data_IF_526634782755
#
_entry.id   IF_526634782755
#
_cell.length_a   1.000
_cell.length_b   1.000
_cell.length_c   1.000
_cell.angle_alpha   90.00
_cell.angle_beta   90.00
_cell.angle_gamma   90.00
#
_symmetry.space_group_name_H-M   'P 1'
#
loop_
_entity.id
_entity.type
_entity.pdbx_description
1 polymer ?
#
# COMPACT_ATOMS: atom_id res chain seq x y z
N UNK A 1 20.74 -36.61 -12.97
CA UNK A 1 18.83 -35.86 -13.68
C UNK A 1 19.09 -34.73 -12.45
N UNK A 2 19.47 -33.44 -12.56
CA UNK A 2 19.61 -32.72 -12.10
C UNK A 2 18.90 -31.75 -11.63
N UNK A 3 18.14 -31.43 -10.24
CA UNK A 3 17.53 -30.63 -9.79
C UNK A 3 17.17 -28.86 -11.00
N UNK A 4 16.53 -28.32 -11.62
CA UNK A 4 16.17 -27.50 -12.05
C UNK A 4 15.80 -26.81 -11.08
N UNK A 5 16.34 -26.19 -10.41
CA UNK A 5 16.01 -24.96 -9.23
C UNK A 5 15.36 -23.67 -10.21
N UNK A 6 14.11 -23.97 -10.75
CA UNK A 6 13.50 -22.82 -11.31
C UNK A 6 13.74 -21.26 -9.91
N UNK A 7 15.07 -20.67 -10.19
CA UNK A 7 14.96 -19.20 -9.97
C UNK A 7 13.31 -18.54 -10.23
N UNK A 8 12.97 -18.46 -9.15
CA UNK A 8 11.49 -17.53 -8.75
C UNK A 8 12.30 -16.28 -8.85
N UNK A 9 12.05 -15.98 -10.71
CA UNK A 9 12.11 -14.35 -11.12
C UNK A 9 10.75 -13.91 -11.22
N UNK A 10 10.37 -13.91 -9.81
CA UNK A 10 8.80 -12.91 -9.74
C UNK A 10 8.77 -12.32 -10.98
N UNK A 11 8.51 -12.26 -12.29
CA UNK A 11 8.28 -11.43 -13.23
C UNK A 11 7.23 -11.11 -13.13
N UNK A 12 6.57 -9.93 -12.18
CA UNK A 12 5.64 -8.77 -11.90
C UNK A 12 6.31 -7.49 -13.12
N UNK A 13 6.40 -8.45 -14.38
CA UNK A 13 5.69 -7.17 -15.49
C UNK A 13 4.23 -8.26 -15.77
N UNK A 14 3.19 -7.17 -15.37
CA UNK A 14 2.04 -7.25 -15.55
C UNK A 14 2.36 -6.39 -17.34
N UNK A 15 2.48 -7.58 -18.29
CA UNK A 15 2.11 -6.32 -19.32
C UNK A 15 0.55 -6.75 -19.32
N UNK A 16 -0.04 -5.17 -18.73
CA UNK A 16 -1.37 -4.96 -19.17
C UNK A 16 -1.59 -5.00 -20.67
N UNK A 17 -3.03 -5.02 -21.52
CA UNK A 17 -2.72 -4.77 -22.63
C UNK A 17 -3.23 -3.50 -22.95
N UNK A 18 -2.06 -2.66 -22.58
CA UNK A 18 -1.25 -1.37 -22.45
C UNK A 18 -0.64 -0.57 -23.24
N UNK A 19 -0.26 0.73 -23.48
CA UNK A 19 0.59 0.64 -24.14
C UNK A 19 2.44 0.53 -23.13
N UNK A 20 3.39 0.16 -23.65
CA UNK A 20 4.84 0.20 -22.85
C UNK A 20 5.05 1.32 -21.82
N UNK A 21 4.42 2.63 -21.75
CA UNK A 21 4.50 3.71 -21.53
C UNK A 21 3.67 3.29 -20.06
N UNK A 22 2.66 2.89 -20.52
CA UNK A 22 2.15 2.51 -19.30
C UNK A 22 2.23 1.63 -18.32
N UNK A 23 2.58 0.49 -18.28
CA UNK A 23 3.30 -0.82 -17.71
C UNK A 23 4.74 -0.24 -17.27
N UNK A 24 5.11 0.73 -17.40
CA UNK A 24 6.31 0.97 -17.08
C UNK A 24 6.08 2.49 -16.19
N UNK A 25 5.36 3.20 -16.35
CA UNK A 25 4.49 4.04 -15.10
C UNK A 25 3.92 3.09 -14.12
N UNK A 26 3.52 2.07 -13.99
CA UNK A 26 3.10 1.51 -13.15
C UNK A 26 3.82 0.55 -12.49
N UNK A 27 5.08 -0.22 -13.32
CA UNK A 27 6.01 -0.51 -12.84
C UNK A 27 6.67 -0.10 -11.70
N UNK A 28 7.35 1.43 -12.02
CA UNK A 28 7.67 2.29 -10.97
C UNK A 28 7.06 2.87 -9.92
N UNK A 29 5.43 2.53 -10.10
CA UNK A 29 4.92 2.92 -8.82
C UNK A 29 4.70 1.80 -8.19
N UNK A 30 4.50 0.41 -8.30
CA UNK A 30 4.64 -0.71 -7.40
C UNK A 30 6.24 -0.56 -6.90
N UNK A 31 7.33 0.07 -7.51
CA UNK A 31 8.63 -0.27 -6.77
C UNK A 31 8.41 0.98 -5.56
N UNK A 32 7.83 2.42 -5.96
CA UNK A 32 7.92 3.39 -4.74
C UNK A 32 6.85 2.85 -3.57
N UNK A 33 5.64 2.15 -3.97
CA UNK A 33 4.67 2.01 -3.20
C UNK A 33 5.61 0.70 -2.34
N UNK A 34 6.25 -0.13 -3.04
CA UNK A 34 7.33 -1.40 -2.32
C UNK A 34 8.39 -0.38 -0.96
N UNK A 35 8.48 1.10 -1.68
CA UNK A 35 9.99 1.34 -0.88
C UNK A 35 9.86 1.75 0.26
N UNK A 36 10.82 1.31 1.22
CA UNK A 36 10.89 1.77 2.66
C UNK A 36 10.16 3.34 2.78
N UNK A 37 10.83 4.14 1.68
CA UNK A 37 10.32 5.90 2.36
C UNK A 37 9.10 6.07 2.20
N UNK A 38 8.38 5.71 1.61
CA UNK A 38 6.92 5.47 1.36
C UNK A 38 5.92 4.55 2.44
N UNK A 39 6.51 3.34 2.74
CA UNK A 39 5.93 2.86 3.59
C UNK A 39 6.23 3.27 5.25
N UNK A 40 7.18 4.13 5.66
CA UNK A 40 7.81 4.72 6.25
C UNK A 40 6.40 6.20 6.67
N UNK A 41 6.50 6.87 5.88
CA UNK A 41 5.82 7.80 5.32
C UNK A 41 4.29 7.17 5.86
N UNK A 42 3.60 6.91 5.23
CA UNK A 42 2.51 6.07 5.55
C UNK A 42 1.99 5.84 6.64
N UNK A 43 2.93 4.93 7.52
CA UNK A 43 3.00 4.25 9.11
C UNK A 43 3.18 5.55 9.97
N UNK A 44 3.73 6.76 10.18
CA UNK A 44 4.19 7.23 10.31
C UNK A 44 2.94 8.39 10.31
N UNK A 45 2.15 8.75 8.92
CA UNK A 45 0.55 9.37 8.77
C UNK A 45 -0.46 8.52 9.71
N UNK A 46 -0.23 7.52 9.23
CA UNK A 46 -1.47 6.64 10.20
C UNK A 46 -1.15 6.67 12.03
N UNK A 47 0.37 6.70 12.24
CA UNK A 47 0.24 6.32 14.04
C UNK A 47 0.03 8.13 14.24
N UNK A 48 -0.12 9.17 13.80
CA UNK A 48 0.06 10.93 13.79
C UNK A 48 -1.59 11.19 13.71
N UNK A 49 -2.66 10.32 12.87
CA UNK A 49 -3.63 10.54 12.93
C UNK A 49 -4.86 9.43 13.37
N UNK A 50 -4.42 8.09 13.35
CA UNK A 50 -5.20 7.72 13.70
C UNK A 50 -6.11 8.03 14.95
N UNK A 51 -5.18 8.34 15.94
CA UNK A 51 -5.29 8.75 17.48
C UNK A 51 -6.83 9.65 17.08
N UNK A 52 -7.20 10.49 15.97
CA UNK A 52 -8.30 11.27 15.81
C UNK A 52 -9.36 10.82 15.32
N UNK A 53 -9.33 9.67 14.52
CA UNK A 53 -10.65 8.83 14.39
C UNK A 53 -11.02 8.14 15.28
N UNK A 54 -12.49 8.07 15.29
CA UNK A 54 -13.28 7.54 16.19
C UNK A 54 -14.28 6.81 15.27
N UNK A 55 -14.78 5.67 15.89
CA UNK A 55 -15.66 4.93 15.21
C UNK A 55 -17.69 5.42 15.87
N UNK A 56 -17.22 6.41 15.15
CA UNK A 56 -18.78 7.23 15.29
C UNK A 56 -19.03 7.52 14.10
N UNK A 57 -20.38 7.31 13.78
CA UNK A 57 -21.55 7.89 12.57
C UNK A 57 -21.07 9.25 12.16
N UNK A 58 -21.26 10.01 13.15
CA UNK A 58 -20.79 11.43 12.83
C UNK A 58 -18.63 11.82 12.54
N UNK A 59 -19.16 12.26 11.03
CA UNK A 59 -17.38 12.55 10.41
C UNK A 59 -17.54 13.88 11.01
N UNK A 60 -16.29 13.75 11.76
CA UNK A 60 -15.15 15.41 12.04
C UNK A 60 -15.32 16.01 10.58
N UNK A 61 -15.27 17.26 10.78
CA UNK A 61 -14.64 18.30 9.82
C UNK A 61 -13.29 17.65 9.60
N UNK A 62 -12.37 17.39 10.28
CA UNK A 62 -10.84 17.01 10.64
C UNK A 62 -10.64 16.13 9.62
N UNK A 63 -11.91 15.02 9.40
CA UNK A 63 -11.82 13.79 8.85
C UNK A 63 -11.30 14.11 7.20
N UNK A 64 -11.97 14.94 7.03
CA UNK A 64 -12.04 15.39 5.52
C UNK A 64 -10.69 16.17 5.15
N UNK A 65 -10.04 17.41 6.01
CA UNK A 65 -9.03 17.90 5.69
C UNK A 65 -7.90 16.79 6.20
N UNK A 66 -7.75 15.81 6.98
CA UNK A 66 -6.68 14.76 6.91
C UNK A 66 -6.42 14.01 5.91
N UNK A 67 -7.97 13.35 5.11
CA UNK A 67 -8.37 12.75 3.86
C UNK A 67 -7.49 13.29 2.76
N UNK A 68 -8.21 14.66 2.43
CA UNK A 68 -7.30 15.89 1.33
C UNK A 68 -5.64 15.87 1.87
N UNK A 69 -5.55 16.14 2.94
CA UNK A 69 -3.82 16.15 3.04
C UNK A 69 -2.89 14.86 2.94
N UNK A 70 -3.90 13.59 3.36
CA UNK A 70 -3.21 12.39 2.87
C UNK A 70 -3.44 12.43 1.43
N UNK A 71 -4.37 12.04 0.75
CA UNK A 71 -4.62 11.86 -0.78
C UNK A 71 -3.37 12.89 -1.61
N UNK A 72 -3.15 14.15 -1.38
CA UNK A 72 -2.23 15.49 -1.82
C UNK A 72 -0.59 14.91 -1.44
N UNK A 73 -0.66 14.12 -0.37
CA UNK A 73 0.69 14.08 0.09
C UNK A 73 1.40 12.75 -0.99
N UNK A 74 0.42 11.78 -0.58
CA UNK A 74 0.75 10.41 -1.01
C UNK A 74 0.78 10.72 -2.84
N UNK A 75 -0.02 11.40 -3.24
CA UNK A 75 -0.13 11.70 -4.63
C UNK A 75 0.77 12.72 -5.25
N UNK A 76 1.51 13.34 -4.85
CA UNK A 76 2.78 14.51 -5.16
C UNK A 76 3.58 13.44 -4.45
N UNK A 77 3.94 12.59 -3.77
CA UNK A 77 5.37 11.85 -3.27
C UNK A 77 5.29 10.99 -4.55
N UNK A 78 4.50 10.05 -5.17
CA UNK A 78 4.24 9.23 -6.08
C UNK A 78 4.31 10.27 -7.52
N UNK A 79 4.31 11.39 -7.77
CA UNK A 79 4.24 12.09 -9.19
C UNK A 79 5.68 12.69 -9.14
N UNK A 80 6.07 12.68 -8.07
CA UNK A 80 7.54 13.34 -8.32
C UNK A 80 8.55 12.02 -8.05
N UNK A 81 7.89 10.96 -7.45
CA UNK A 81 9.43 9.78 -7.63
C UNK A 81 9.05 9.22 -9.27
N UNK A 82 8.08 9.03 -9.44
CA UNK A 82 7.65 8.86 -10.94
C UNK A 82 8.41 9.67 -11.93
N UNK A 83 8.57 11.00 -12.05
CA UNK A 83 9.35 11.81 -12.77
C UNK A 83 10.17 12.02 -12.44
N UNK A 84 11.04 11.46 -11.25
CA UNK A 84 12.72 11.61 -11.28
C UNK A 84 12.97 9.93 -11.43
N UNK A 85 12.37 8.87 -11.71
CA UNK A 85 12.95 7.85 -12.42
C UNK A 85 12.38 7.93 -13.86
N UNK A 86 11.46 8.57 -14.31
CA UNK A 86 10.85 8.83 -15.69
C UNK A 86 11.60 9.80 -16.26
N UNK A 87 12.55 10.23 -16.97
CA UNK A 87 12.59 11.45 -17.23
C UNK A 87 11.82 12.34 -18.56
N UNK A 88 10.85 11.24 -19.27
CA UNK A 88 9.98 11.20 -20.35
C UNK A 88 8.80 11.07 -20.06
N UNK A 89 8.39 10.86 -18.29
CA UNK A 89 7.05 10.93 -18.42
C UNK A 89 5.93 12.10 -18.39
N UNK A 90 5.26 11.64 -19.05
CA UNK A 90 3.96 12.60 -19.55
C UNK A 90 2.72 12.09 -18.59
N UNK A 91 2.17 13.43 -18.01
CA UNK A 91 1.19 12.35 -16.94
C UNK A 91 0.08 13.21 -18.00
N UNK A 92 0.11 14.02 -18.78
CA UNK A 92 -1.08 14.20 -19.45
C UNK A 92 -1.66 12.69 -20.16
N UNK A 93 -0.18 12.34 -20.48
CA UNK A 93 -0.49 11.07 -21.35
C UNK A 93 -1.15 9.79 -20.10
N UNK A 94 -0.28 9.71 -19.59
CA UNK A 94 -0.68 8.51 -18.11
C UNK A 94 -2.16 8.72 -18.10
N UNK A 95 -2.51 10.05 -17.31
CA UNK A 95 -4.52 10.27 -17.09
C UNK A 95 -5.12 9.66 -18.47
N UNK A 96 -4.83 10.26 -19.97
CA UNK A 96 -5.54 9.37 -20.41
C UNK A 96 -5.86 8.49 -20.79
N UNK A 97 -4.57 7.86 -20.78
CA UNK A 97 -4.57 6.26 -20.89
C UNK A 97 -5.17 5.23 -19.81
N UNK A 98 -4.93 6.21 -17.99
CA UNK A 98 -5.80 5.62 -16.60
C UNK A 98 -7.51 5.80 -17.16
N UNK A 99 -7.63 6.73 -17.61
CA UNK A 99 -8.76 7.10 -18.34
C UNK A 99 -9.80 5.90 -19.26
N UNK A 100 -8.81 5.80 -20.17
CA UNK A 100 -9.19 4.97 -21.30
C UNK A 100 -9.07 3.58 -20.76
N UNK A 101 -8.67 2.84 -19.66
CA UNK A 101 -8.53 1.58 -18.74
C UNK A 101 -10.20 1.92 -18.45
N UNK A 102 -10.22 3.08 -17.45
CA UNK A 102 -11.38 2.96 -16.69
C UNK A 102 -12.30 2.97 -17.43
N UNK A 103 -12.94 3.28 -18.42
CA UNK A 103 -13.80 2.86 -19.58
C UNK A 103 -14.57 2.39 -19.99
N UNK A 104 -13.13 1.34 -20.77
CA UNK A 104 -12.71 -0.06 -21.60
C UNK A 104 -13.18 -1.35 -20.91
N UNK A 105 -13.26 -1.42 -18.79
CA UNK A 105 -14.66 -1.87 -18.46
C UNK A 105 -13.45 -3.62 -18.33
N UNK A 106 -12.81 -4.33 -19.05
CA UNK A 106 -11.90 -5.71 -19.29
C UNK A 106 -10.44 -5.12 -19.47
N UNK A 107 -9.88 -4.92 -18.34
CA UNK A 107 -8.04 -4.90 -18.38
C UNK A 107 -7.49 -5.56 -17.37
N UNK A 108 -6.77 -6.12 -17.49
CA UNK A 108 -5.94 -7.08 -16.44
C UNK A 108 -5.15 -6.01 -15.33
N UNK A 109 -5.40 -4.82 -15.76
CA UNK A 109 -4.85 -3.57 -14.88
C UNK A 109 -6.03 -3.71 -13.07
N UNK A 110 -7.02 -3.10 -13.91
CA UNK A 110 -8.23 -3.38 -13.18
C UNK A 110 -8.33 -4.09 -11.57
N UNK A 111 -7.61 -5.76 -12.47
CA UNK A 111 -7.69 -6.92 -11.43
C UNK A 111 -6.20 -6.38 -10.45
N UNK A 112 -5.24 -5.82 -10.41
CA UNK A 112 -4.00 -5.91 -9.95
C UNK A 112 -4.37 -5.56 -8.90
N UNK A 113 -3.20 -5.63 -7.61
CA UNK A 113 -3.16 -5.62 -6.72
C UNK A 113 -2.93 -3.49 -6.16
N UNK A 114 -2.18 -3.68 -7.29
CA UNK A 114 -1.17 -2.01 -7.38
C UNK A 114 -2.74 -1.05 -7.73
N UNK A 115 -3.39 -1.41 -8.85
CA UNK A 115 -4.96 -0.97 -8.43
C UNK A 115 -5.73 -0.20 -7.52
N UNK A 116 -6.21 -1.61 -6.80
CA UNK A 116 -7.01 -1.39 -5.52
C UNK A 116 -5.97 -0.96 -4.56
N UNK A 117 -4.70 -0.83 -4.67
CA UNK A 117 -3.93 0.20 -3.40
C UNK A 117 -4.45 1.70 -3.86
N UNK A 118 -4.27 1.72 -4.90
CA UNK A 118 -4.18 3.68 -5.59
C UNK A 118 -5.61 4.20 -5.32
N UNK A 119 -6.68 3.28 -5.85
CA UNK A 119 -7.84 3.46 -5.49
C UNK A 119 -8.27 3.92 -4.15
N UNK A 120 -7.31 2.66 -3.02
CA UNK A 120 -7.75 3.09 -1.79
C UNK A 120 -7.27 4.72 -1.33
N UNK A 121 -6.35 5.29 -2.12
CA UNK A 121 -5.62 6.50 -1.58
C UNK A 121 -7.01 7.61 -1.72
N UNK A 122 -8.10 7.13 -2.94
CA UNK A 122 -8.60 8.19 -3.60
C UNK A 122 -10.01 8.02 -2.67
N UNK A 123 -10.14 6.82 -1.80
CA UNK A 123 -11.42 6.18 -0.81
C UNK A 123 -11.29 6.63 0.36
N UNK A 124 -12.57 7.80 0.99
CA UNK A 124 -12.77 7.86 2.24
C UNK A 124 -12.96 6.78 3.08
N UNK A 125 -13.83 6.57 2.36
CA UNK A 125 -14.37 5.15 3.15
C UNK A 125 -13.39 3.95 3.68
N UNK A 126 -12.47 3.56 2.35
CA UNK A 126 -11.30 2.57 2.66
C UNK A 126 -10.36 3.93 3.71
N UNK A 127 -9.82 4.57 3.54
CA UNK A 127 -8.56 5.61 4.62
C UNK A 127 -9.82 6.14 6.07
N UNK A 128 -11.03 5.80 6.34
CA UNK A 128 -11.44 5.91 7.51
C UNK A 128 -11.44 4.13 7.94
N UNK A 129 -11.72 3.52 7.44
CA UNK A 129 -11.67 2.01 7.87
C UNK A 129 -10.11 1.55 8.56
N UNK A 130 -8.98 1.88 7.23
CA UNK A 130 -7.60 1.81 7.74
C UNK A 130 -7.71 2.49 8.58
N UNK A 131 -7.87 3.48 9.09
CA UNK A 131 -7.52 4.82 10.16
C UNK A 131 -8.10 3.83 11.40
N UNK A 132 -9.42 3.18 11.54
CA UNK A 132 -10.09 2.38 12.69
C UNK A 132 -9.09 1.16 13.07
N UNK A 133 -9.03 0.25 11.72
CA UNK A 133 -7.83 -0.81 11.74
C UNK A 133 -6.61 -0.31 12.38
N UNK A 134 -5.91 0.19 12.22
CA UNK A 134 -4.97 1.08 12.60
C UNK A 134 -4.84 1.36 14.44
N UNK A 135 -5.51 2.40 14.80
CA UNK A 135 -6.12 2.59 15.92
C UNK A 135 -6.21 1.40 16.78
N UNK A 136 -6.81 0.12 16.40
CA UNK A 136 -7.22 -0.81 16.95
C UNK A 136 -6.30 -1.98 16.98
N UNK A 137 -5.20 -1.88 15.99
CA UNK A 137 -4.41 -2.99 15.91
C UNK A 137 -3.35 -2.05 17.58
N UNK A 138 -2.94 -0.89 17.37
CA UNK A 138 -2.26 0.13 18.34
C UNK A 138 -2.59 -0.74 19.87
N UNK A 139 -4.41 -0.93 19.79
CA UNK A 139 -4.85 -0.75 21.19
C UNK A 139 -4.49 -2.77 21.36
N UNK A 140 -4.60 -3.27 20.72
CA UNK A 140 -4.35 -4.91 21.03
C UNK A 140 -5.30 -5.58 20.69
N UNK A 141 -6.02 -4.83 19.79
CA UNK A 141 -6.88 -5.97 19.37
C UNK A 141 -6.91 -5.81 17.45
N UNK A 142 -6.78 -7.13 17.49
CA UNK A 142 -6.62 -7.94 16.30
C UNK A 142 -7.53 -8.57 15.41
N UNK A 143 -7.70 -7.67 14.24
CA UNK A 143 -8.78 -8.33 13.23
C UNK A 143 -7.91 -7.72 11.81
N UNK A 144 -7.21 -8.54 10.81
CA UNK A 144 -6.91 -8.36 9.70
C UNK A 144 -7.15 -7.92 8.80
N UNK A 145 -7.04 -6.98 8.88
CA UNK A 145 -7.46 -5.87 7.48
C UNK A 145 -6.34 -6.28 5.95
N UNK A 146 -6.42 -7.27 4.85
CA UNK A 146 -5.50 -7.17 3.61
C UNK A 146 -5.81 -5.39 3.22
N UNK A 147 -4.19 -4.47 3.66
CA UNK A 147 -3.73 -3.83 3.20
C UNK A 147 -2.04 -4.65 3.35
N UNK A 148 -2.07 -5.89 3.11
CA UNK A 148 -0.65 -6.54 3.75
C UNK A 148 0.49 -5.81 2.39
N UNK A 149 -0.02 -4.99 0.79
CA UNK A 149 0.74 -4.20 0.19
C UNK A 149 1.67 -3.16 0.60
N UNK A 150 0.84 -2.59 1.98
CA UNK A 150 1.64 -1.36 2.69
C UNK A 150 2.41 -1.70 3.83
N UNK A 151 2.11 -2.55 4.76
CA UNK A 151 2.32 -3.42 6.17
C UNK A 151 2.84 -4.65 6.16
N UNK A 152 3.52 -4.83 5.14
CA UNK A 152 5.05 -5.51 4.89
C UNK A 152 6.33 -5.43 5.59
N UNK A 153 6.22 -5.31 7.18
CA UNK A 153 6.94 -5.64 8.22
C UNK A 153 6.42 -7.12 8.52
N UNK A 154 7.44 -7.90 8.29
CA UNK A 154 7.69 -9.34 8.35
C UNK A 154 7.21 -9.88 9.95
N UNK A 155 6.15 -9.99 10.15
CA UNK A 155 6.51 -10.08 11.77
C UNK A 155 8.01 -10.57 12.47
N UNK A 156 8.72 -10.04 13.19
CA UNK A 156 9.76 -10.52 13.66
C UNK A 156 9.29 -11.38 14.36
N UNK A 157 9.55 -12.80 14.67
CA UNK A 157 9.34 -13.89 15.32
C UNK A 157 10.35 -13.15 16.55
N UNK A 158 9.48 -12.74 17.64
CA UNK A 158 10.08 -12.47 19.00
C UNK A 158 9.91 -13.09 19.67
N UNK A 159 10.86 -14.42 19.33
CA UNK A 159 11.05 -15.33 20.10
C UNK A 159 11.13 -15.59 21.31
N UNK A 160 10.08 -14.83 22.44
CA UNK A 160 10.29 -14.57 23.90
C UNK A 160 8.76 -16.05 24.48
N UNK A 161 9.51 -17.21 24.14
CA UNK A 161 8.67 -17.81 25.51
C UNK A 161 10.20 -18.31 26.22
N UNK A 162 10.03 -17.69 27.17
CA UNK A 162 11.17 -18.07 28.38
C UNK A 162 9.79 -18.62 29.63
N UNK A 163 10.33 -20.33 30.11
CA UNK A 163 9.45 -20.42 31.09
C UNK A 163 10.64 -21.76 31.27
N UNK A 164 11.43 -21.79 32.06
CA UNK A 164 11.65 -22.14 33.84
C UNK A 164 11.40 -24.09 33.46
N UNK A 165 12.37 -25.14 33.36
CA UNK A 165 12.92 -25.84 34.16
C UNK A 165 13.79 -25.65 35.38
N UNK A 166 13.47 -25.61 35.72
CA UNK A 166 14.02 -26.04 37.37
C UNK A 166 13.41 -27.04 38.20
N UNK A 167 13.95 -28.21 37.90
CA UNK A 167 13.51 -29.37 38.89
C UNK A 167 15.17 -30.40 38.96
N UNK A 168 15.58 -29.76 40.51
CA UNK A 168 16.83 -30.55 40.82
C UNK A 168 16.39 -31.52 41.84
N UNK A 169 17.52 -32.93 42.08
CA UNK A 169 17.81 -33.46 42.78
C UNK A 169 16.60 -34.60 42.76
N UNK A 170 17.19 -36.35 42.90
CA UNK A 170 18.16 -36.69 43.43
C UNK A 170 18.71 -37.92 42.83
#
# INVERSE_FOLDING_TARGET
>A
MDYVDDDGQFDIVCHSAGSQFFDQVIGHIEDIVLSEEFQSSHETFLDKYCMKFENKEENQLEYMDIFQQYATTFEKFLVKEVTKHMNNFDMKRFAKELQTYETKGQDPFKDSEIYELLHSFHDFQTFKELMLDYRSRKEGNMQHMNFDILITKPLLDDGSDGSSDNFAIE
#
